data_IF_342276181538
#
_entry.id   IF_342276181538
#
_cell.length_a   1.000
_cell.length_b   1.000
_cell.length_c   1.000
_cell.angle_alpha   90.00
_cell.angle_beta   90.00
_cell.angle_gamma   90.00
#
_symmetry.space_group_name_H-M   'P 1'
#
loop_
_entity.id
_entity.type
_entity.pdbx_description
1 polymer ?
#
# COMPACT_ATOMS: atom_id res chain seq x y z
N UNK A 1 19.65 28.27 7.07
CA UNK A 1 19.68 26.75 7.79
C UNK A 1 18.62 26.04 6.80
N UNK A 2 18.90 25.06 6.12
CA UNK A 2 18.30 24.39 5.12
C UNK A 2 17.85 23.37 5.68
N UNK A 3 16.33 23.41 5.77
CA UNK A 3 15.46 22.18 6.08
C UNK A 3 15.40 21.22 5.55
N UNK A 4 16.32 20.16 5.50
CA UNK A 4 15.61 19.17 4.85
C UNK A 4 14.30 18.97 5.04
N UNK A 5 13.61 19.17 3.73
CA UNK A 5 11.62 18.45 4.13
C UNK A 5 11.68 17.59 3.88
N UNK A 6 11.40 16.94 5.10
CA UNK A 6 11.36 15.16 5.10
C UNK A 6 10.67 15.18 3.46
N UNK A 7 11.19 14.01 2.88
CA UNK A 7 10.30 13.57 1.67
C UNK A 7 9.12 12.71 2.12
N UNK A 8 8.74 11.94 3.09
CA UNK A 8 7.84 11.69 3.53
C UNK A 8 7.83 12.60 5.03
N UNK A 9 6.29 13.07 5.44
CA UNK A 9 5.31 13.39 6.25
C UNK A 9 4.58 12.96 6.60
N UNK A 10 3.98 12.04 7.90
CA UNK A 10 2.88 11.22 8.57
C UNK A 10 2.21 12.51 9.03
N UNK A 11 0.89 12.66 8.43
CA UNK A 11 0.01 13.15 8.86
C UNK A 11 -0.92 12.74 9.56
N UNK A 12 -1.61 13.41 10.76
CA UNK A 12 -2.14 13.14 11.83
C UNK A 12 -3.48 12.01 11.78
N UNK A 13 -4.25 12.14 10.40
CA UNK A 13 -5.04 11.97 9.47
C UNK A 13 -4.95 10.30 9.16
N UNK A 14 -3.28 9.82 9.37
CA UNK A 14 -3.41 8.58 9.35
C UNK A 14 -2.45 8.20 7.44
N UNK A 15 -2.36 9.54 6.94
CA UNK A 15 -1.62 9.41 6.07
C UNK A 15 -0.36 9.91 5.89
N UNK A 16 0.38 10.01 4.82
CA UNK A 16 1.76 9.73 4.47
C UNK A 16 1.88 10.72 3.24
N UNK A 17 2.35 12.32 3.45
CA UNK A 17 2.63 12.82 2.06
C UNK A 17 4.05 12.67 1.76
N UNK A 18 4.26 12.21 0.35
CA UNK A 18 5.57 11.85 0.04
C UNK A 18 5.98 13.27 -1.34
N UNK A 19 6.46 14.88 -0.74
CA UNK A 19 6.51 15.74 -1.34
C UNK A 19 7.50 15.34 -2.67
N UNK A 20 8.01 14.49 -3.23
CA UNK A 20 9.22 14.41 -4.24
C UNK A 20 8.24 13.92 -5.54
N UNK A 21 7.05 13.52 -5.31
CA UNK A 21 6.22 12.67 -6.33
C UNK A 21 4.71 13.84 -6.27
N UNK A 22 4.44 14.19 -4.94
CA UNK A 22 3.18 15.29 -4.85
C UNK A 22 2.05 14.48 -4.66
N UNK A 23 2.08 13.30 -3.81
CA UNK A 23 1.25 12.32 -3.41
C UNK A 23 1.50 11.99 -2.26
N UNK A 24 0.02 11.28 -1.74
CA UNK A 24 -0.51 10.79 -0.02
C UNK A 24 -0.41 9.52 -0.19
N UNK A 25 0.27 8.89 0.87
CA UNK A 25 -0.01 7.15 1.03
C UNK A 25 -0.96 7.14 2.32
N UNK A 26 -1.92 5.71 1.95
CA UNK A 26 -2.59 5.40 3.27
C UNK A 26 -1.08 4.81 4.32
N UNK A 27 -1.68 5.09 5.21
CA UNK A 27 -0.30 4.70 6.50
C UNK A 27 -0.50 2.82 6.59
N UNK A 28 -2.04 2.67 6.69
CA UNK A 28 -1.80 1.42 6.38
C UNK A 28 -2.93 0.88 5.26
N UNK A 29 -1.87 -0.55 5.01
CA UNK A 29 -2.36 -1.41 3.61
C UNK A 29 -3.74 -2.51 3.97
N UNK A 30 -4.21 -2.98 3.07
CA UNK A 30 -5.56 -3.50 2.84
C UNK A 30 -5.03 -4.94 4.01
N UNK A 31 -3.74 -5.23 4.04
CA UNK A 31 -3.43 -6.62 4.76
C UNK A 31 -3.94 -6.03 6.26
N UNK A 32 -3.31 -5.14 6.56
CA UNK A 32 -3.43 -4.54 7.85
C UNK A 32 -4.82 -3.78 8.52
N UNK A 33 -5.08 -3.57 7.58
CA UNK A 33 -7.03 -3.28 7.82
C UNK A 33 -7.79 -4.10 7.99
N UNK A 34 -8.03 -5.69 6.74
CA UNK A 34 -8.92 -6.81 6.43
C UNK A 34 -8.09 -7.89 7.32
N UNK A 35 -6.99 -8.00 7.58
CA UNK A 35 -6.12 -9.33 8.10
C UNK A 35 -5.89 -10.27 7.22
N UNK A 36 -6.46 -10.39 5.95
CA UNK A 36 -6.64 -11.25 4.91
C UNK A 36 -5.50 -10.38 3.42
N UNK A 37 -5.04 -11.50 2.68
CA UNK A 37 -4.51 -11.14 1.13
C UNK A 37 -5.86 -10.82 0.16
N UNK A 38 -5.60 -10.08 -0.36
CA UNK A 38 -6.35 -9.88 -1.41
C UNK A 38 -6.59 -10.09 -3.08
N UNK A 39 -6.46 -10.41 -3.60
CA UNK A 39 -6.48 -10.26 -5.33
C UNK A 39 -6.31 -9.31 -5.95
N UNK A 40 -6.20 -8.92 -6.85
CA UNK A 40 -6.24 -7.91 -7.75
C UNK A 40 -8.02 -6.66 -7.61
N UNK A 41 -8.56 -7.90 -8.15
CA UNK A 41 -10.01 -7.61 -8.44
C UNK A 41 -10.66 -7.46 -6.92
N UNK A 42 -10.49 -7.94 -5.76
CA UNK A 42 -10.56 -7.51 -4.59
C UNK A 42 -9.82 -6.13 -3.97
N UNK A 43 -8.66 -5.92 -4.96
CA UNK A 43 -8.09 -4.82 -4.06
C UNK A 43 -8.68 -3.62 -4.93
N UNK A 44 -9.11 -3.70 -5.99
CA UNK A 44 -10.04 -2.48 -6.83
C UNK A 44 -10.95 -2.43 -6.10
N UNK A 45 -12.27 -3.29 -5.66
CA UNK A 45 -13.17 -3.56 -4.69
C UNK A 45 -12.69 -2.42 -3.38
N UNK A 46 -11.72 -3.10 -2.64
CA UNK A 46 -11.44 -2.48 -1.56
C UNK A 46 -10.85 -1.32 -1.70
N UNK A 47 -10.75 -0.16 -2.82
CA UNK A 47 -9.83 1.46 -3.09
C UNK A 47 -11.68 1.71 -3.29
N UNK A 48 -12.43 1.45 -4.19
CA UNK A 48 -13.99 1.88 -4.07
C UNK A 48 -14.29 1.84 -3.27
N UNK A 49 -14.48 0.74 -2.09
CA UNK A 49 -15.04 1.06 -1.11
C UNK A 49 -14.48 1.86 0.31
N UNK A 50 -13.24 1.74 0.33
CA UNK A 50 -12.43 3.35 0.94
C UNK A 50 -13.12 4.64 0.29
N UNK A 51 -12.92 4.69 -1.25
CA UNK A 51 -13.33 5.92 -1.07
C UNK A 51 -14.97 5.87 -1.06
N UNK A 52 -15.35 5.41 -0.86
CA UNK A 52 -17.26 5.36 -0.49
C UNK A 52 -17.43 5.40 0.93
N UNK A 53 -16.47 5.24 1.67
CA UNK A 53 -16.40 5.34 2.88
C UNK A 53 -15.72 6.23 3.68
N UNK A 54 -15.20 7.08 2.87
CA UNK A 54 -13.97 8.61 2.89
C UNK A 54 -12.49 7.88 3.53
N UNK A 55 -12.00 7.02 3.43
CA UNK A 55 -10.96 6.80 4.63
C UNK A 55 -10.06 7.43 4.61
N UNK A 56 -9.33 7.85 5.79
CA UNK A 56 -8.72 8.95 6.34
C UNK A 56 -9.48 10.03 6.43
N UNK A 57 -10.42 10.52 5.72
CA UNK A 57 -11.45 11.53 5.46
C UNK A 57 -11.31 11.89 3.88
N UNK A 58 -10.68 10.99 3.32
CA UNK A 58 -10.47 11.30 1.60
C UNK A 58 -10.86 10.41 0.60
N UNK A 59 -11.61 10.71 -0.05
CA UNK A 59 -12.66 9.65 -1.39
C UNK A 59 -11.83 9.82 -2.80
N UNK A 60 -10.46 9.88 -3.04
CA UNK A 60 -9.91 10.08 -4.51
C UNK A 60 -9.14 8.96 -3.88
N UNK A 61 -9.04 8.08 -3.34
CA UNK A 61 -7.86 6.61 -3.53
C UNK A 61 -7.86 6.34 -4.41
N UNK A 62 -6.49 5.71 -5.11
CA UNK A 62 -6.02 4.89 -6.27
C UNK A 62 -5.34 3.94 -6.00
N UNK A 63 -5.09 2.76 -6.86
CA UNK A 63 -4.28 1.92 -6.90
C UNK A 63 -2.67 2.78 -6.92
N UNK A 64 -1.80 2.21 -6.42
CA UNK A 64 -0.19 2.96 -6.69
C UNK A 64 0.25 2.46 -8.10
N UNK A 65 0.90 3.22 -9.15
CA UNK A 65 1.74 2.65 -10.51
C UNK A 65 3.13 2.19 -9.75
N UNK A 66 3.86 2.00 -10.70
CA UNK A 66 5.01 0.75 -10.32
C UNK A 66 5.81 2.10 -10.36
N UNK A 67 6.19 3.47 -10.74
CA UNK A 67 6.80 4.18 -10.60
C UNK A 67 6.70 4.70 -9.40
N UNK A 68 5.57 5.29 -8.76
CA UNK A 68 5.07 5.06 -7.42
C UNK A 68 5.85 4.42 -5.83
N UNK A 69 5.40 2.98 -6.47
CA UNK A 69 6.11 2.17 -5.68
C UNK A 69 7.82 2.43 -5.68
N UNK A 70 8.38 1.91 -6.41
CA UNK A 70 9.45 2.07 -7.01
C UNK A 70 10.16 3.14 -6.07
N UNK A 71 9.59 4.66 -6.37
CA UNK A 71 10.01 5.67 -5.61
C UNK A 71 9.99 5.21 -4.20
N UNK A 72 8.45 4.87 -3.18
CA UNK A 72 8.40 4.40 -2.01
C UNK A 72 9.60 3.88 -1.81
N UNK A 73 9.39 2.43 -2.25
CA UNK A 73 10.91 1.45 -1.91
C UNK A 73 11.97 1.75 -2.10
N UNK A 74 12.40 2.29 -2.67
CA UNK A 74 13.53 2.74 -2.64
C UNK A 74 14.53 3.24 -1.33
N UNK A 75 13.72 3.85 -0.78
CA UNK A 75 14.21 4.13 0.81
C UNK A 75 14.01 3.05 1.72
N UNK A 76 14.13 1.94 1.46
CA UNK A 76 13.63 1.06 2.46
C UNK A 76 13.95 1.19 4.24
N UNK A 77 14.60 2.62 4.77
CA UNK A 77 14.64 2.37 6.02
C UNK A 77 13.45 3.37 6.14
N UNK A 78 12.97 4.29 5.22
CA UNK A 78 12.21 5.06 5.55
C UNK A 78 11.10 4.35 5.42
N UNK A 79 10.94 3.70 4.40
CA UNK A 79 9.77 2.28 4.45
C UNK A 79 9.22 1.61 5.26
N UNK A 80 10.31 0.94 5.97
CA UNK A 80 10.10 0.03 7.44
C UNK A 80 9.96 0.87 8.07
N UNK A 81 10.48 2.09 8.70
CA UNK A 81 9.87 2.67 9.84
C UNK A 81 8.62 3.50 9.97
N UNK A 82 8.40 4.28 9.15
CA UNK A 82 6.93 4.86 8.56
C UNK A 82 5.73 3.95 8.65
N UNK A 83 5.64 2.90 7.58
CA UNK A 83 4.86 1.78 7.12
C UNK A 83 4.65 0.08 7.56
N UNK A 84 5.61 -0.15 7.90
CA UNK A 84 6.23 -1.68 8.45
C UNK A 84 6.18 -1.39 10.41
N UNK A 85 6.88 -0.42 11.29
CA UNK A 85 6.75 -0.26 12.65
C UNK A 85 5.46 0.32 13.04
N UNK A 86 4.35 -0.68 12.59
CA UNK A 86 3.29 -0.01 13.51
C UNK A 86 3.17 -1.21 14.58
N UNK A 87 2.31 -0.33 15.39
CA UNK A 87 2.65 -1.40 16.71
C UNK A 87 1.86 -2.49 16.87
N UNK A 88 1.68 -3.91 17.34
CA UNK A 88 1.09 -4.62 17.05
C UNK A 88 -0.50 -4.72 17.67
N UNK A 89 -1.24 -4.90 16.34
CA UNK A 89 -2.74 -4.81 16.85
C UNK A 89 -2.54 -6.17 17.79
N UNK A 90 -3.50 -5.89 19.20
CA UNK A 90 -4.27 -6.52 20.08
C UNK A 90 -4.56 -8.25 19.40
N UNK A 91 -3.60 -8.93 19.71
CA UNK A 91 -3.79 -10.80 19.64
C UNK A 91 -5.51 -11.23 19.39
N UNK A 92 -5.87 -11.04 17.94
CA UNK A 92 -6.84 -11.54 18.21
C UNK A 92 -6.89 -13.73 18.20
N UNK A 93 -8.06 -14.06 19.22
CA UNK A 93 -7.90 -14.86 19.26
C UNK A 93 -7.72 -16.48 18.22
N UNK A 94 -8.22 -15.45 16.96
CA UNK A 94 -8.52 -16.40 15.48
C UNK A 94 -7.31 -16.32 14.52
N UNK A 95 -6.57 -15.52 15.10
CA UNK A 95 -5.32 -15.75 13.70
C UNK A 95 -3.95 -15.12 14.37
N UNK A 96 -3.18 -15.87 14.24
CA UNK A 96 -1.68 -15.31 14.52
C UNK A 96 -0.96 -14.06 13.75
N UNK A 97 -1.87 -13.78 12.95
CA UNK A 97 -1.72 -12.28 12.55
C UNK A 97 -0.70 -11.34 12.82
N UNK A 98 0.96 -11.16 13.11
CA UNK A 98 1.63 -10.07 13.03
C UNK A 98 1.83 -9.03 12.35
N UNK A 99 1.03 -7.62 13.03
CA UNK A 99 0.52 -6.31 12.24
C UNK A 99 1.65 -6.21 11.78
N UNK A 100 2.43 -6.18 10.95
CA UNK A 100 3.56 -6.07 9.81
C UNK A 100 3.32 -5.91 8.29
N UNK A 101 3.29 -4.56 7.71
CA UNK A 101 2.95 -4.76 6.25
C UNK A 101 3.61 -5.50 5.34
N UNK A 102 3.16 -6.13 4.33
CA UNK A 102 3.14 -7.00 3.87
C UNK A 102 4.59 -6.58 2.60
N UNK A 103 4.86 -7.67 2.04
CA UNK A 103 6.28 -7.71 1.58
C UNK A 103 6.27 -8.06 -0.16
N UNK A 104 4.82 -7.30 -0.25
CA UNK A 104 4.49 -7.44 -1.60
C UNK A 104 2.85 -6.48 -1.72
N UNK A 105 3.27 -5.85 -3.05
CA UNK A 105 2.52 -4.97 -2.95
C UNK A 105 1.28 -4.64 -4.13
N UNK A 106 0.06 -4.35 -4.52
CA UNK A 106 -0.46 -4.31 -6.00
C UNK A 106 -0.17 -3.15 -6.80
N UNK A 107 -0.19 -2.91 -8.17
CA UNK A 107 -0.15 -1.71 -8.92
C UNK A 107 -1.27 -1.44 -9.50
N UNK A 108 -1.50 -0.82 -9.94
CA UNK A 108 -2.89 -0.28 -10.88
C UNK A 108 -2.35 -0.92 -12.07
N UNK A 109 -1.00 -0.82 -12.93
CA UNK A 109 -0.30 -1.49 -13.49
C UNK A 109 -1.15 -2.88 -14.06
N UNK A 110 -2.07 -3.05 -15.34
CA UNK A 110 -2.26 -3.92 -15.72
C UNK A 110 -1.97 -4.62 -17.12
N UNK A 111 -1.68 -6.37 -17.28
CA UNK A 111 -1.63 -6.47 -19.06
C UNK A 111 -2.30 -7.59 -19.18
N UNK A 112 -2.78 -7.17 -20.75
CA UNK A 112 -3.54 -8.05 -21.48
C UNK A 112 -4.86 -8.29 -20.65
N UNK A 113 -5.41 -7.46 -19.92
CA UNK A 113 -6.48 -7.42 -19.02
C UNK A 113 -6.29 -8.18 -17.89
N UNK A 114 -6.11 -9.38 -18.02
CA UNK A 114 -6.26 -10.52 -17.42
C UNK A 114 -4.78 -10.88 -16.37
N UNK A 115 -4.03 -10.02 -16.23
CA UNK A 115 -2.83 -9.70 -14.87
C UNK A 115 -3.16 -8.57 -14.72
N UNK A 116 -2.12 -8.64 -13.87
CA UNK A 116 -1.76 -7.34 -12.75
C UNK A 116 -0.37 -7.79 -12.46
N UNK A 117 -0.17 -6.34 -12.01
CA UNK A 117 1.29 -6.16 -11.30
C UNK A 117 1.29 -6.26 -9.76
N UNK A 118 2.46 -6.78 -9.40
CA UNK A 118 2.72 -6.83 -8.18
C UNK A 118 4.14 -6.46 -7.85
N UNK A 119 4.60 -5.58 -6.75
CA UNK A 119 6.48 -5.67 -6.67
C UNK A 119 6.18 -5.90 -4.97
N UNK A 120 7.64 -6.22 -4.94
CA UNK A 120 8.19 -7.36 -3.83
C UNK A 120 9.53 -6.27 -3.22
N UNK A 121 8.93 -6.41 -1.67
CA UNK A 121 10.02 -5.23 -0.99
C UNK A 121 10.88 -6.50 -0.33
N UNK A 122 12.11 -6.35 0.09
CA UNK A 122 13.05 -5.24 -0.41
C UNK A 122 13.53 -5.27 -1.75
N UNK A 123 13.31 -6.54 -2.43
CA UNK A 123 13.74 -6.92 -3.83
C UNK A 123 13.10 -5.68 -4.76
N UNK A 124 12.16 -5.01 -5.08
CA UNK A 124 11.69 -4.19 -5.93
C UNK A 124 11.56 -5.22 -7.19
N UNK A 125 11.48 -6.53 -6.61
CA UNK A 125 10.97 -7.50 -7.79
C UNK A 125 9.48 -7.43 -8.52
N UNK A 126 9.32 -6.91 -9.80
CA UNK A 126 7.55 -6.79 -10.59
C UNK A 126 7.28 -8.09 -11.07
N UNK A 127 6.85 -8.75 -10.46
CA UNK A 127 6.09 -9.74 -10.87
C UNK A 127 4.35 -9.55 -11.03
N UNK A 128 4.14 -10.26 -12.78
CA UNK A 128 3.23 -9.91 -13.27
C UNK A 128 2.54 -11.58 -13.14
N UNK A 129 1.17 -10.87 -12.51
CA UNK A 129 1.07 -12.45 -12.02
C UNK A 129 -0.82 -12.25 -12.70
N UNK A 130 -1.64 -13.45 -12.90
CA UNK A 130 -3.04 -13.13 -13.54
C UNK A 130 -3.58 -12.55 -12.28
N UNK A 131 -4.90 -12.47 -12.60
CA UNK A 131 -5.81 -11.33 -11.31
C UNK A 131 -6.52 -12.70 -10.64
N UNK A 132 -7.09 -13.59 -11.24
CA UNK A 132 -7.67 -14.65 -10.92
C UNK A 132 -7.29 -15.52 -9.65
N UNK A 133 -6.01 -15.66 -10.26
CA UNK A 133 -5.28 -16.60 -9.01
C UNK A 133 -5.15 -16.19 -7.85
N UNK A 134 -6.07 -16.93 -7.03
CA UNK A 134 -5.87 -16.52 -5.35
C UNK A 134 -4.34 -16.80 -4.60
N UNK A 135 -4.10 -17.99 -4.86
CA UNK A 135 -2.96 -18.18 -4.51
C UNK A 135 -1.61 -17.31 -4.32
N UNK A 136 -1.87 -16.04 -5.83
CA UNK A 136 -1.28 -14.58 -5.43
C UNK A 136 -1.93 -13.59 -4.78
N UNK A 137 -2.77 -13.89 -3.78
CA UNK A 137 -2.84 -12.84 -3.29
C UNK A 137 -2.20 -12.01 -2.31
N UNK A 138 -2.10 -10.38 -2.65
CA UNK A 138 -1.47 -10.03 -1.72
C UNK A 138 -1.58 -8.18 -1.17
N UNK A 139 -1.66 -7.19 -1.02
CA UNK A 139 -1.75 -6.24 0.20
C UNK A 139 -1.67 -5.17 -1.09
N UNK A 140 -3.02 -4.41 -0.85
CA UNK A 140 -2.71 -2.70 -1.83
C UNK A 140 -2.24 -2.00 -0.55
N UNK A 141 -1.42 -0.66 -0.87
CA UNK A 141 -1.34 -0.02 -0.28
C UNK A 141 -2.07 1.48 -1.17
N UNK A 142 -3.20 2.44 -0.52
CA UNK A 142 -3.81 2.99 -1.47
C UNK A 142 -2.59 4.34 -1.42
N UNK A 143 -2.66 5.13 -2.78
CA UNK A 143 -2.02 6.09 -2.80
C UNK A 143 -3.26 7.36 -3.42
N UNK A 144 -3.43 8.81 -3.06
CA UNK A 144 -3.83 9.79 -3.54
C UNK A 144 -2.65 10.75 -4.07
N UNK A 145 -3.30 11.91 -4.52
CA UNK A 145 -2.75 13.20 -5.49
C UNK A 145 -2.58 14.15 -3.79
N UNK A 146 -1.73 14.24 -3.54
CA UNK A 146 -1.57 15.43 -2.41
C UNK A 146 -2.46 16.77 -2.34
#
# INVERSE_FOLDING_TARGET
MSEKESRFIANKDGTITDNEEDIAWAKKDSRQELGRWLNWDEAVAYQQACNEQKYCGYNDWRLPTKSELRGLLKNTEVYWTMFMNLPPKKKRQVSDYQAGGEWSLWTSETRYDSYAWKCYFPSMKEVCVDQQVSTTGTSVRLVRDA
#
